data_IF_670358191265
#
_entry.id   IF_670358191265
#
_cell.length_a   1.000
_cell.length_b   1.000
_cell.length_c   1.000
_cell.angle_alpha   90.00
_cell.angle_beta   90.00
_cell.angle_gamma   90.00
#
_symmetry.space_group_name_H-M   'P 1'
#
loop_
_entity.id
_entity.type
_entity.pdbx_description
1 polymer ?
#
# COMPACT_ATOMS: atom_id res chain seq x y z
N UNK A 1 -5.78 32.12 2.91
CA UNK A 1 -6.00 30.74 2.52
C UNK A 1 -5.00 29.57 2.27
N UNK A 2 -5.44 29.88 0.93
CA UNK A 2 -4.35 28.69 0.20
C UNK A 2 -2.71 28.21 0.24
N UNK A 3 -2.14 29.37 0.98
CA UNK A 3 -1.40 29.25 1.87
C UNK A 3 -0.75 28.29 2.96
N UNK A 4 -1.97 27.99 3.56
CA UNK A 4 -2.19 26.79 4.68
C UNK A 4 -2.06 25.59 4.14
N UNK A 5 -2.44 25.37 2.63
CA UNK A 5 -2.23 24.30 2.23
C UNK A 5 -0.97 23.51 1.81
N UNK A 6 0.03 24.62 1.70
CA UNK A 6 1.18 24.43 0.62
C UNK A 6 2.04 23.07 1.75
N UNK A 7 2.34 23.70 2.66
CA UNK A 7 2.92 22.45 3.55
C UNK A 7 2.16 20.99 3.85
N UNK A 8 0.86 20.86 3.97
CA UNK A 8 0.10 19.64 3.82
C UNK A 8 0.72 19.03 2.12
N UNK A 9 0.55 19.70 0.70
CA UNK A 9 0.95 19.30 -0.14
C UNK A 9 2.55 18.91 -0.35
N UNK A 10 3.22 19.45 0.20
CA UNK A 10 4.67 18.91 0.15
C UNK A 10 4.68 17.79 0.90
N UNK A 11 4.43 17.65 2.15
CA UNK A 11 4.62 16.51 3.24
C UNK A 11 3.96 15.24 1.93
N UNK A 12 2.73 15.55 1.78
CA UNK A 12 2.18 14.43 0.57
C UNK A 12 3.13 14.05 -0.58
N UNK A 13 4.02 15.14 -0.85
CA UNK A 13 4.71 14.16 -1.70
C UNK A 13 5.79 13.31 -1.37
N UNK A 14 6.40 13.84 0.01
CA UNK A 14 7.22 12.89 0.48
C UNK A 14 6.51 11.52 0.84
N UNK A 15 5.57 11.74 1.65
CA UNK A 15 5.04 10.79 2.15
C UNK A 15 4.42 9.69 1.21
N UNK A 16 4.54 10.05 0.02
CA UNK A 16 3.92 9.20 -1.00
C UNK A 16 5.08 8.64 -1.45
N UNK A 17 5.96 8.69 -1.63
CA UNK A 17 7.09 8.09 -1.67
C UNK A 17 7.46 7.31 -0.77
N UNK A 18 7.00 7.97 0.45
CA UNK A 18 7.63 6.65 1.57
C UNK A 18 6.53 5.17 1.49
N UNK A 19 5.53 5.13 1.13
CA UNK A 19 4.23 4.71 1.08
C UNK A 19 4.59 3.68 -0.46
N UNK A 20 5.23 4.47 -1.42
CA UNK A 20 5.94 3.82 -2.55
C UNK A 20 6.67 2.60 -2.11
N UNK A 21 7.59 2.82 -1.30
CA UNK A 21 9.25 2.58 -0.96
C UNK A 21 8.31 1.17 0.53
N UNK A 22 7.13 1.49 0.97
CA UNK A 22 7.08 0.64 2.68
C UNK A 22 7.19 -0.83 1.63
N UNK A 23 7.85 -1.75 2.47
CA UNK A 23 8.24 -3.01 1.81
C UNK A 23 6.92 -4.02 2.49
N UNK A 24 6.46 -3.69 3.84
CA UNK A 24 4.81 -4.47 4.58
C UNK A 24 3.86 -4.45 3.26
N UNK A 25 3.85 -2.94 2.55
CA UNK A 25 2.64 -3.11 1.49
C UNK A 25 2.93 -3.46 0.34
N UNK A 26 4.03 -3.79 -0.12
CA UNK A 26 4.54 -4.12 -1.51
C UNK A 26 4.27 -5.82 -1.36
N UNK A 27 4.22 -6.34 -0.48
CA UNK A 27 3.87 -7.59 -0.21
C UNK A 27 2.95 -8.57 -1.06
N UNK A 28 1.50 -7.49 -1.20
CA UNK A 28 0.24 -7.93 -1.56
C UNK A 28 0.34 -7.76 -3.37
N UNK A 29 0.03 -8.72 -3.40
CA UNK A 29 -0.39 -9.45 -5.09
C UNK A 29 -0.89 -8.39 -5.71
N UNK A 30 -1.64 -7.80 -4.97
CA UNK A 30 -2.88 -6.78 -5.68
C UNK A 30 -3.19 -5.01 -5.36
N UNK A 31 -1.87 -4.89 -4.92
CA UNK A 31 -1.51 -3.60 -3.87
C UNK A 31 -1.68 -2.58 -4.84
N UNK A 32 -3.16 -1.97 -4.74
CA UNK A 32 -4.21 -1.01 -4.95
C UNK A 32 -4.38 -0.39 -4.38
N UNK A 33 -3.62 0.66 -3.40
CA UNK A 33 -3.83 1.80 -1.94
C UNK A 33 -5.44 2.40 -2.41
N UNK A 34 -5.42 2.83 -3.65
CA UNK A 34 -6.30 4.18 -3.91
C UNK A 34 -8.01 3.51 -4.12
N UNK A 35 -7.49 2.54 -4.23
CA UNK A 35 -8.86 1.69 -3.66
C UNK A 35 -9.58 1.50 -2.38
N UNK A 36 -8.73 1.81 -1.49
CA UNK A 36 -8.82 1.77 -0.18
C UNK A 36 -9.58 2.74 0.82
N UNK A 37 -10.21 3.19 1.43
CA UNK A 37 -10.41 4.35 2.59
C UNK A 37 -9.76 4.35 3.11
N UNK A 38 -9.11 3.48 3.43
CA UNK A 38 -7.53 3.57 4.14
C UNK A 38 -6.63 4.92 3.87
N UNK A 39 -6.25 4.60 2.36
CA UNK A 39 -5.83 5.14 1.56
C UNK A 39 -6.60 6.87 1.45
N UNK A 40 -7.16 7.23 1.41
CA UNK A 40 -7.78 8.83 1.64
C UNK A 40 -8.29 8.80 2.65
N UNK A 41 -8.29 8.23 3.76
CA UNK A 41 -7.91 8.71 4.85
C UNK A 41 -6.59 9.38 5.39
N UNK A 42 -5.50 8.33 4.59
CA UNK A 42 -4.18 8.89 5.00
C UNK A 42 -3.97 9.51 4.06
N UNK A 43 -4.36 10.05 2.61
CA UNK A 43 -4.09 11.54 2.14
C UNK A 43 -4.58 12.43 2.81
N UNK A 44 -5.80 12.37 3.25
CA UNK A 44 -6.38 13.45 4.03
C UNK A 44 -5.47 14.20 5.23
N UNK A 45 -4.66 12.68 6.29
CA UNK A 45 -3.69 12.94 6.89
C UNK A 45 -2.81 13.84 6.96
N UNK A 46 -2.53 13.58 5.05
CA UNK A 46 -0.83 13.66 5.07
C UNK A 46 -1.06 15.55 4.54
N UNK A 47 -2.15 15.81 4.49
CA UNK A 47 -2.93 16.87 3.69
C UNK A 47 -3.09 18.34 4.93
N UNK A 48 -4.06 17.52 5.82
CA UNK A 48 -4.77 18.08 6.96
C UNK A 48 -3.67 18.90 8.30
N UNK A 49 -2.69 17.54 8.66
CA UNK A 49 -2.08 17.88 9.37
C UNK A 49 -0.90 18.82 9.29
N UNK A 50 -0.21 18.69 8.53
CA UNK A 50 0.95 19.72 8.39
C UNK A 50 0.26 21.12 8.25
N UNK A 51 -1.04 21.15 7.49
CA UNK A 51 -1.69 22.71 7.18
C UNK A 51 -2.23 23.17 8.28
N UNK A 52 -2.55 22.17 9.05
CA UNK A 52 -3.47 22.43 11.24
C UNK A 52 -2.17 23.25 11.90
N UNK A 53 -0.96 22.24 11.78
CA UNK A 53 0.43 22.38 12.41
C UNK A 53 0.85 24.05 12.02
N UNK A 54 0.74 23.96 10.50
CA UNK A 54 1.29 25.18 10.05
C UNK A 54 0.82 26.63 10.81
N UNK A 55 -0.71 26.64 10.38
CA UNK A 55 -1.81 27.46 10.84
C UNK A 55 -1.10 27.80 12.61
N UNK A 56 -0.87 26.84 13.34
CA UNK A 56 -1.16 26.65 14.63
C UNK A 56 -0.02 27.27 15.02
N UNK A 57 1.39 27.41 14.55
CA UNK A 57 2.67 28.10 14.45
C UNK A 57 2.73 29.39 13.96
N UNK A 58 2.31 29.68 12.82
CA UNK A 58 1.78 30.74 12.18
C UNK A 58 0.12 31.15 12.43
N UNK A 59 0.14 31.71 13.16
CA UNK A 59 -1.05 32.48 13.05
C UNK A 59 -1.59 33.38 11.97
N UNK A 60 -2.48 33.15 11.18
CA UNK A 60 -2.38 34.43 9.73
C UNK A 60 -2.90 35.44 10.07
N UNK A 61 -3.90 35.72 10.99
CA UNK A 61 -4.45 36.76 11.20
C UNK A 61 -3.71 37.51 11.90
N UNK A 62 -2.16 37.55 12.13
CA UNK A 62 -0.92 38.78 12.34
C UNK A 62 0.51 38.83 11.31
N UNK A 63 -0.17 38.17 9.79
CA UNK A 63 0.79 38.29 8.96
C UNK A 63 0.32 38.60 8.06
N UNK A 64 0.59 39.74 6.86
CA UNK A 64 0.60 40.03 5.50
C UNK A 64 1.19 38.90 5.09
N UNK A 65 0.42 37.92 3.84
CA UNK A 65 0.43 37.41 2.99
C UNK A 65 1.60 37.92 1.81
N UNK A 66 3.09 37.63 2.26
CA UNK A 66 4.05 38.33 1.83
C UNK A 66 4.98 36.74 0.86
N UNK A 67 6.03 36.58 -0.10
CA UNK A 67 6.61 36.13 -0.58
C UNK A 67 6.90 35.17 0.52
N UNK A 68 7.82 35.44 2.02
CA UNK A 68 8.13 35.22 3.21
C UNK A 68 7.30 33.79 3.96
N UNK A 69 6.43 34.33 3.55
CA UNK A 69 4.86 33.45 4.09
C UNK A 69 5.14 32.10 3.02
N UNK A 70 5.18 32.28 1.51
CA UNK A 70 5.03 31.03 1.19
C UNK A 70 6.37 30.30 0.98
N UNK A 71 7.51 30.77 1.52
CA UNK A 71 8.64 30.26 1.93
C UNK A 71 8.71 29.66 2.99
N UNK A 72 8.48 30.08 4.23
CA UNK A 72 7.84 29.54 5.26
C UNK A 72 7.01 28.34 5.33
N UNK A 73 5.83 28.22 4.50
CA UNK A 73 4.88 27.48 4.40
C UNK A 73 5.84 25.96 4.07
N UNK A 74 6.55 26.26 2.24
CA UNK A 74 7.69 25.40 2.39
C UNK A 74 8.57 24.63 2.36
N UNK A 75 8.95 25.33 3.39
CA UNK A 75 9.99 24.54 4.61
C UNK A 75 9.37 23.55 5.27
N UNK A 76 7.98 24.70 5.88
CA UNK A 76 7.92 23.69 6.70
C UNK A 76 6.89 22.37 6.81
N UNK A 77 6.60 22.56 5.52
CA UNK A 77 5.96 21.21 4.51
C UNK A 77 7.01 19.91 4.33
N UNK A 78 8.00 20.23 3.30
CA UNK A 78 9.30 19.49 3.86
C UNK A 78 9.95 18.50 4.92
N UNK A 79 10.01 19.40 5.80
CA UNK A 79 10.89 19.58 7.12
C UNK A 79 9.91 19.05 8.13
N UNK A 80 8.63 18.62 7.79
CA UNK A 80 7.23 18.31 8.56
C UNK A 80 7.68 16.51 8.96
N UNK A 81 8.57 15.73 8.67
CA UNK A 81 8.56 14.34 9.27
C UNK A 81 9.77 14.32 9.80
N UNK A 82 11.03 15.48 9.77
CA UNK A 82 11.46 15.49 10.71
C UNK A 82 11.37 16.40 11.78
N UNK A 83 10.73 17.09 12.14
CA UNK A 83 9.72 18.42 12.96
C UNK A 83 9.07 17.10 13.96
N UNK A 84 8.05 16.07 13.21
CA UNK A 84 7.05 15.29 13.65
C UNK A 84 8.41 14.13 14.53
N UNK A 85 9.43 13.87 14.11
CA UNK A 85 10.67 12.85 14.98
C UNK A 85 11.06 13.76 15.84
N UNK A 86 11.20 14.93 15.96
CA UNK A 86 12.20 15.65 17.11
C UNK A 86 11.22 15.41 18.21
N UNK A 87 12.04 15.57 19.52
CA UNK A 87 11.91 15.29 20.96
C UNK A 87 11.79 16.96 22.03
N UNK A 88 12.00 17.65 21.11
CA UNK A 88 11.91 18.64 21.25
C UNK A 88 11.08 19.98 21.80
N UNK A 89 9.49 19.53 22.46
CA UNK A 89 8.57 19.98 22.61
C UNK A 89 7.55 19.04 22.96
N UNK A 90 6.96 19.20 24.02
CA UNK A 90 5.62 18.91 24.80
C UNK A 90 4.42 18.66 23.70
N UNK A 91 4.79 19.83 22.84
CA UNK A 91 3.57 20.16 21.89
C UNK A 91 3.70 19.28 20.81
N UNK A 92 4.50 18.99 20.24
CA UNK A 92 5.50 18.67 18.97
C UNK A 92 4.82 17.29 19.60
N UNK A 93 5.20 16.35 20.55
CA UNK A 93 5.12 15.06 21.25
C UNK A 93 3.60 14.64 21.29
N UNK A 94 3.22 15.37 21.49
CA UNK A 94 0.97 15.55 21.51
C UNK A 94 0.81 15.12 20.49
N UNK A 95 1.24 16.22 19.57
CA UNK A 95 0.71 15.93 17.76
C UNK A 95 1.05 14.85 17.31
N UNK A 96 2.76 14.27 17.67
CA UNK A 96 3.37 13.10 17.18
C UNK A 96 2.61 12.08 17.84
N UNK A 97 2.26 12.06 18.73
CA UNK A 97 1.38 11.12 19.35
C UNK A 97 -0.09 10.67 18.21
N UNK A 98 -0.72 11.63 18.19
CA UNK A 98 -1.94 11.50 17.59
C UNK A 98 -1.64 11.50 16.20
N UNK A 99 -0.68 12.16 15.26
CA UNK A 99 -0.60 11.47 14.03
C UNK A 99 0.15 10.14 13.69
N UNK A 100 0.73 9.79 14.03
CA UNK A 100 1.09 8.42 14.26
C UNK A 100 0.09 7.52 14.77
N UNK A 101 -0.63 7.68 16.00
CA UNK A 101 -1.99 6.85 15.90
C UNK A 101 -2.96 6.42 14.35
N UNK A 102 -3.40 7.79 14.21
CA UNK A 102 -4.46 7.99 13.04
C UNK A 102 -3.66 7.52 11.58
N UNK A 103 -2.45 7.83 11.52
CA UNK A 103 -1.63 7.26 10.42
C UNK A 103 -1.72 5.59 10.41
N UNK A 104 -1.41 4.95 11.37
CA UNK A 104 -1.30 3.18 11.42
C UNK A 104 -2.98 3.34 11.87
N UNK A 105 -4.00 3.74 11.81
CA UNK A 105 -5.11 3.28 11.66
C UNK A 105 -5.13 3.23 10.15
N UNK A 106 -4.98 4.57 9.21
CA UNK A 106 -5.29 3.83 7.79
C UNK A 106 -4.08 3.76 7.52
N UNK A 107 -3.00 2.75 7.70
CA UNK A 107 -2.15 1.97 7.39
C UNK A 107 -3.23 0.21 7.44
N UNK A 108 -3.16 0.30 8.95
CA UNK A 108 -4.24 -1.33 9.20
C UNK A 108 -4.93 -1.03 8.16
N UNK A 109 -6.44 -0.06 7.73
CA UNK A 109 -7.53 -0.24 6.65
C UNK A 109 -6.59 -1.07 5.29
N UNK A 110 -5.74 -0.42 4.78
CA UNK A 110 -5.18 -0.55 3.73
C UNK A 110 -4.48 -2.20 3.70
N UNK A 111 -3.89 -2.19 4.56
CA UNK A 111 -3.26 -3.58 4.88
C UNK A 111 -4.27 -4.82 5.13
N UNK A 112 -5.63 -4.55 5.81
CA UNK A 112 -6.46 -5.22 6.01
C UNK A 112 -7.35 -5.50 4.17
N UNK A 113 -8.02 -4.48 3.98
CA UNK A 113 -8.12 -4.48 2.14
C UNK A 113 -7.66 -5.09 1.66
N UNK A 114 -6.14 -5.11 1.29
CA UNK A 114 -5.49 -5.70 0.44
C UNK A 114 -5.54 -7.36 1.00
N UNK A 115 -5.39 -7.42 1.89
CA UNK A 115 -5.01 -8.85 2.35
C UNK A 115 -6.23 -8.92 2.31
N UNK A 116 -7.40 -9.20 2.53
CA UNK A 116 -8.51 -9.57 2.11
C UNK A 116 -9.01 -9.71 1.31
N UNK A 117 -8.46 -8.74 0.20
CA UNK A 117 -8.42 -9.39 -1.44
C UNK A 117 -7.38 -10.33 -1.92
N UNK A 118 -6.66 -10.30 -1.55
CA UNK A 118 -5.15 -12.06 -1.82
C UNK A 118 -6.29 -12.74 -1.36
N UNK A 119 -6.63 -12.80 -0.05
CA UNK A 119 -7.36 -13.99 0.63
C UNK A 119 -8.52 -14.58 -0.19
N UNK A 120 -8.98 -13.56 -0.65
CA UNK A 120 -10.55 -14.34 -1.92
C UNK A 120 -10.26 -14.45 -3.15
N UNK A 121 -8.89 -14.15 -3.84
CA UNK A 121 -7.97 -14.44 -4.53
C UNK A 121 -7.84 -15.81 -4.61
N UNK A 122 -7.29 -16.03 -3.69
CA UNK A 122 -6.81 -17.66 -3.07
C UNK A 122 -7.97 -18.86 -3.35
N UNK A 123 -8.56 -18.13 -2.23
CA UNK A 123 -10.19 -18.89 -2.21
C UNK A 123 -10.85 -19.16 -3.16
N UNK A 124 -10.61 -18.40 -4.17
CA UNK A 124 -11.55 -18.18 -5.50
C UNK A 124 -10.90 -19.40 -6.22
N UNK A 125 -9.25 -19.57 -6.78
CA UNK A 125 -8.58 -19.89 -7.03
C UNK A 125 -8.57 -21.72 -6.59
N UNK A 126 -8.60 -21.66 -5.09
CA UNK A 126 -8.37 -22.98 -4.56
C UNK A 126 -9.55 -23.55 -5.11
N UNK A 127 -10.78 -23.13 -5.19
CA UNK A 127 -12.15 -22.97 -5.33
C UNK A 127 -12.19 -24.12 -6.46
N UNK A 128 -11.79 -23.32 -7.81
CA UNK A 128 -11.74 -23.22 -9.05
C UNK A 128 -10.80 -24.95 -9.36
N UNK A 129 -9.37 -24.86 -8.60
CA UNK A 129 -9.35 -26.37 -8.75
C UNK A 129 -9.68 -27.28 -7.99
N UNK A 130 -10.60 -27.19 -7.43
CA UNK A 130 -11.20 -28.45 -6.36
C UNK A 130 -12.37 -29.24 -7.39
N UNK A 131 -13.26 -27.72 -7.94
CA UNK A 131 -13.94 -27.89 -9.06
C UNK A 131 -13.58 -28.37 -10.25
N UNK A 132 -13.60 -29.52 -11.07
CA UNK A 132 -13.15 -30.03 -12.56
C UNK A 132 -13.91 -29.06 -13.43
N UNK A 133 -13.62 -27.75 -13.04
CA UNK A 133 -14.07 -26.86 -13.87
C UNK A 133 -12.66 -26.24 -15.17
N UNK A 134 -13.00 -25.84 -16.54
CA UNK A 134 -12.15 -25.35 -17.33
C UNK A 134 -10.68 -25.11 -16.72
N UNK A 135 -9.64 -25.69 -17.34
CA UNK A 135 -8.26 -25.12 -17.77
C UNK A 135 -8.06 -23.73 -17.42
N UNK A 136 -8.86 -23.26 -18.49
CA UNK A 136 -8.87 -21.91 -18.74
C UNK A 136 -9.02 -20.99 -17.87
N UNK A 137 -9.96 -21.58 -16.97
CA UNK A 137 -10.36 -20.27 -16.10
C UNK A 137 -8.77 -20.61 -14.81
N UNK A 138 -8.07 -21.47 -14.72
CA UNK A 138 -7.06 -21.66 -13.87
C UNK A 138 -5.86 -21.10 -14.68
N UNK A 139 -5.56 -21.18 -15.86
CA UNK A 139 -4.63 -20.24 -16.56
C UNK A 139 -5.16 -19.46 -16.39
N UNK A 140 -6.20 -18.61 -16.62
CA UNK A 140 -6.70 -16.93 -16.96
C UNK A 140 -6.34 -16.86 -15.10
N UNK A 141 -6.22 -16.98 -14.15
CA UNK A 141 -6.25 -17.23 -12.70
C UNK A 141 -4.84 -16.57 -12.56
N UNK A 142 -3.84 -17.49 -13.44
CA UNK A 142 -2.29 -17.72 -13.03
C UNK A 142 -1.64 -16.61 -13.78
N UNK A 143 -2.23 -16.06 -15.13
CA UNK A 143 -1.75 -15.27 -15.90
C UNK A 143 -1.63 -14.08 -14.75
N UNK A 144 -3.03 -13.83 -14.82
CA UNK A 144 -3.21 -12.33 -13.94
C UNK A 144 -2.60 -12.36 -12.75
N UNK A 145 -2.36 -13.71 -12.13
CA UNK A 145 -1.46 -13.21 -10.85
C UNK A 145 0.39 -13.35 -11.27
N UNK A 146 0.42 -14.12 -12.00
CA UNK A 146 2.11 -13.39 -12.85
C UNK A 146 2.13 -12.13 -13.77
N UNK A 147 0.95 -11.67 -14.12
CA UNK A 147 0.61 -10.13 -14.46
C UNK A 147 1.03 -9.33 -12.79
N UNK A 148 0.22 -9.17 -12.25
CA UNK A 148 0.32 -8.61 -10.75
C UNK A 148 1.51 -8.37 -10.19
N UNK A 149 2.18 -9.56 -10.17
CA UNK A 149 3.63 -9.87 -9.71
C UNK A 149 4.90 -8.59 -10.59
N UNK A 150 4.90 -8.94 -11.82
CA UNK A 150 5.36 -8.58 -13.19
C UNK A 150 4.97 -6.93 -13.00
N UNK A 151 4.38 -6.17 -13.04
CA UNK A 151 3.58 -4.97 -12.90
C UNK A 151 3.93 -4.34 -11.64
N UNK A 152 3.49 -4.53 -10.60
CA UNK A 152 3.17 -3.84 -9.22
C UNK A 152 4.50 -4.31 -7.68
N UNK A 153 5.43 -5.74 -8.13
CA UNK A 153 6.06 -6.18 -7.23
C UNK A 153 7.35 -6.28 -7.70
N UNK A 154 8.09 -4.68 -7.34
CA UNK A 154 9.44 -4.33 -7.90
C UNK A 154 10.65 -5.31 -6.95
N UNK A 155 10.05 -5.98 -5.90
CA UNK A 155 10.86 -7.11 -5.02
C UNK A 155 11.52 -8.13 -5.54
N UNK A 156 12.54 -8.72 -5.90
CA UNK A 156 13.25 -10.02 -6.28
C UNK A 156 12.05 -10.97 -6.53
N UNK A 157 11.26 -10.88 -7.63
CA UNK A 157 9.49 -11.30 -7.37
C UNK A 157 10.18 -12.26 -8.80
N UNK A 158 11.34 -12.75 -9.28
CA UNK A 158 12.01 -13.27 -10.10
C UNK A 158 11.47 -14.85 -9.41
N UNK A 159 11.52 -15.27 -8.49
CA UNK A 159 11.59 -16.39 -7.77
C UNK A 159 9.80 -16.72 -8.07
N UNK A 160 9.05 -16.38 -7.52
CA UNK A 160 7.54 -16.12 -7.67
C UNK A 160 7.10 -16.65 -8.89
N UNK A 161 7.43 -15.52 -9.71
CA UNK A 161 7.20 -15.69 -10.94
C UNK A 161 7.67 -16.80 -11.62
N UNK A 162 9.03 -17.11 -11.52
CA UNK A 162 9.27 -18.24 -12.02
C UNK A 162 8.58 -19.62 -11.79
N UNK A 163 8.16 -19.61 -10.16
CA UNK A 163 7.29 -20.71 -9.76
C UNK A 163 6.01 -20.40 -10.34
N UNK A 164 5.24 -19.46 -10.18
CA UNK A 164 3.79 -19.34 -11.23
C UNK A 164 4.30 -19.80 -12.91
N UNK A 165 5.32 -19.24 -13.42
CA UNK A 165 5.35 -19.89 -14.89
C UNK A 165 5.98 -21.98 -14.90
N UNK A 166 6.29 -22.14 -14.02
CA UNK A 166 6.41 -23.69 -13.94
C UNK A 166 4.99 -23.77 -13.76
N UNK A 167 4.22 -23.52 -12.90
CA UNK A 167 2.95 -24.06 -12.09
C UNK A 167 1.83 -23.83 -13.67
N UNK A 168 2.08 -23.09 -14.74
CA UNK A 168 1.22 -22.15 -15.61
C UNK A 168 1.67 -23.54 -16.63
N UNK A 169 2.95 -23.62 -16.99
CA UNK A 169 3.49 -24.96 -18.19
C UNK A 169 3.22 -26.31 -17.46
N UNK A 170 3.38 -26.24 -16.51
CA UNK A 170 2.09 -27.54 -15.65
C UNK A 170 1.12 -27.51 -16.23
N UNK A 171 0.50 -26.72 -15.35
CA UNK A 171 -0.65 -26.93 -15.96
C UNK A 171 -1.02 -27.04 -17.50
N UNK A 172 -0.98 -26.43 -18.47
CA UNK A 172 -0.83 -26.32 -19.49
C UNK A 172 -0.59 -27.77 -20.01
N UNK A 173 0.57 -28.35 -19.81
CA UNK A 173 1.03 -29.37 -20.59
C UNK A 173 0.40 -30.69 -19.97
N UNK A 174 -0.28 -30.88 -18.61
CA UNK A 174 -0.53 -32.38 -18.17
C UNK A 174 -1.99 -32.09 -17.24
N UNK A 175 -2.80 -30.87 -17.60
CA UNK A 175 -4.30 -30.75 -17.04
C UNK A 175 -5.19 -32.55 -17.16
N UNK A 176 -5.28 -32.87 -18.04
CA UNK A 176 -5.68 -34.42 -18.76
C UNK A 176 -5.67 -35.19 -17.44
N UNK A 177 -4.08 -35.35 -16.77
CA UNK A 177 -3.12 -36.20 -16.08
C UNK A 177 -3.66 -35.43 -14.79
N UNK A 178 -3.68 -34.53 -14.28
CA UNK A 178 -3.57 -34.13 -12.66
C UNK A 178 -4.77 -34.91 -12.42
N UNK A 179 -3.55 -35.60 -10.89
CA UNK A 179 -4.45 -36.48 -10.33
C UNK A 179 -5.22 -35.18 -8.97
N UNK A 180 -5.66 -35.58 -7.96
CA UNK A 180 -6.58 -35.31 -6.84
C UNK A 180 -5.16 -34.34 -6.13
N UNK A 181 -4.38 -35.11 -5.42
CA UNK A 181 -2.69 -35.31 -5.27
C UNK A 181 -1.94 -34.47 -5.85
N UNK A 182 -2.14 -33.51 -6.92
CA UNK A 182 -1.84 -33.29 -7.80
C UNK A 182 -1.78 -31.81 -8.04
N UNK A 183 -3.13 -31.41 -7.14
CA UNK A 183 -4.21 -30.57 -7.14
C UNK A 183 -3.89 -30.08 -6.22
N UNK A 184 -3.89 -30.90 -4.44
CA UNK A 184 -3.41 -30.80 -3.92
C UNK A 184 -1.84 -29.99 -3.64
N UNK A 185 -1.02 -30.78 -4.14
CA UNK A 185 0.24 -29.98 -3.93
C UNK A 185 0.77 -28.19 -4.56
N UNK A 186 -0.08 -28.50 -5.30
CA UNK A 186 0.13 -27.01 -6.24
C UNK A 186 -1.00 -26.01 -5.25
N UNK A 187 -2.14 -26.35 -4.31
CA UNK A 187 -2.46 -25.52 -4.05
C UNK A 187 -1.99 -25.62 -2.25
N UNK A 188 -0.91 -26.38 -1.93
CA UNK A 188 0.41 -26.22 -0.43
C UNK A 188 1.48 -25.21 -1.03
N UNK A 189 1.92 -25.33 -2.26
CA UNK A 189 3.05 -24.57 -3.19
C UNK A 189 2.80 -23.14 -3.39
N UNK A 190 1.08 -22.84 -3.58
CA UNK A 190 0.98 -21.43 -3.55
C UNK A 190 0.44 -21.43 -1.77
N UNK A 191 0.42 -21.62 -1.37
CA UNK A 191 -0.16 -21.51 0.22
C UNK A 191 1.28 -21.38 1.43
N UNK A 192 2.20 -21.72 0.90
CA UNK A 192 3.51 -21.46 1.49
C UNK A 192 4.45 -20.63 1.24
N UNK A 193 3.78 -19.48 0.00
CA UNK A 193 4.83 -18.56 -0.47
C UNK A 193 4.32 -17.29 -0.16
N UNK A 194 3.15 -17.68 0.50
CA UNK A 194 1.93 -15.75 0.37
C UNK A 194 1.55 -15.62 1.37
N UNK A 195 1.91 -14.19 2.07
CA UNK A 195 1.24 -14.04 3.23
C UNK A 195 0.15 -13.95 2.56
N UNK A 196 -0.78 -14.51 4.15
CA UNK A 196 -2.38 -13.96 3.64
C UNK A 196 -3.10 -12.55 4.04
#
# INVERSE_FOLDING_TARGET
GAVILIPGILNLLQAGYDLSENRQIKSYPFFRPWRSPGFWLWLLLQISFPSIAFYLFFPLDSLKIDILMYVKAALFGICFAELMNSTTSSVIISIQTHYNFVIKIAYWMIENEQGSTSRRFWYDFQTELSRQNSQENILHGLNYFRYSFQEYININSSEIVTQIEQLIQLVDSQWSNFTHEDRARIIELVKGNIKP
#
